data_IF_909816646699
#
_entry.id   IF_909816646699
#
_cell.length_a   1.000
_cell.length_b   1.000
_cell.length_c   1.000
_cell.angle_alpha   90.00
_cell.angle_beta   90.00
_cell.angle_gamma   90.00
#
_symmetry.space_group_name_H-M   'P 1'
#
loop_
_entity.id
_entity.type
_entity.pdbx_description
1 polymer ?
#
# COMPACT_ATOMS: atom_id res chain seq x y z
N UNK A 1 -41.63 8.21 4.85
CA UNK A 1 -39.37 7.21 4.15
C UNK A 1 -38.98 7.69 5.77
N UNK A 2 -38.83 6.56 6.34
CA UNK A 2 -37.92 6.71 7.34
C UNK A 2 -36.24 6.96 6.99
N UNK A 3 -35.81 8.06 7.17
CA UNK A 3 -34.39 8.26 6.95
C UNK A 3 -33.48 7.68 7.70
N UNK A 4 -32.80 7.15 7.34
CA UNK A 4 -31.91 6.31 8.38
C UNK A 4 -30.57 7.45 8.62
N UNK A 5 -30.21 7.47 9.69
CA UNK A 5 -28.71 7.98 9.67
C UNK A 5 -27.74 7.59 9.19
N UNK A 6 -26.90 8.35 8.96
CA UNK A 6 -25.79 7.62 7.50
C UNK A 6 -24.48 6.71 8.00
N UNK A 7 -24.69 6.69 9.71
CA UNK A 7 -23.92 5.32 10.06
C UNK A 7 -25.16 3.97 10.36
N UNK A 8 -25.86 4.08 10.40
CA UNK A 8 -26.43 2.55 9.79
C UNK A 8 -27.59 2.15 8.32
N UNK A 9 -27.07 3.36 7.49
CA UNK A 9 -26.80 2.58 6.24
C UNK A 9 -25.63 1.38 5.96
N UNK A 10 -25.79 0.56 5.70
CA UNK A 10 -25.23 -0.38 5.70
C UNK A 10 -24.62 -0.31 4.23
N UNK A 11 -23.55 -0.39 3.95
CA UNK A 11 -22.48 -0.23 2.52
C UNK A 11 -23.36 -0.61 1.44
N UNK A 12 -24.08 -2.50 1.73
CA UNK A 12 -24.19 -3.14 0.79
C UNK A 12 -25.76 -2.89 0.81
N UNK A 13 -26.72 -2.10 1.38
CA UNK A 13 -27.72 -1.83 1.54
C UNK A 13 -28.69 -1.14 0.10
N UNK A 14 -29.23 -1.43 -0.49
CA UNK A 14 -29.78 -1.22 -1.63
C UNK A 14 -30.19 0.07 -2.07
N UNK A 15 -29.26 0.71 -2.37
CA UNK A 15 -29.58 2.44 -2.86
C UNK A 15 -30.41 2.91 -3.79
N UNK A 16 -30.65 2.18 -4.63
CA UNK A 16 -31.45 2.52 -5.96
C UNK A 16 -32.11 1.30 -6.55
N UNK A 17 -33.65 0.89 -6.47
CA UNK A 17 -34.15 -0.06 -7.10
C UNK A 17 -33.73 -0.47 -8.84
N UNK A 18 -33.30 0.85 -9.46
CA UNK A 18 -33.19 0.72 -11.21
C UNK A 18 -31.39 0.44 -11.23
N UNK A 19 -30.71 0.52 -10.01
CA UNK A 19 -29.66 0.01 -10.60
C UNK A 19 -28.59 -0.59 -8.71
N UNK A 20 -29.56 -1.87 -8.88
CA UNK A 20 -29.07 -2.70 -7.49
C UNK A 20 -27.67 -2.66 -6.94
N UNK A 21 -26.52 -2.86 -8.32
CA UNK A 21 -25.16 -3.20 -7.94
C UNK A 21 -24.45 -1.68 -7.27
N UNK A 22 -25.21 -0.36 -7.44
CA UNK A 22 -24.95 0.89 -7.29
C UNK A 22 -24.84 0.89 -5.39
N UNK A 23 -23.48 0.65 -4.93
CA UNK A 23 -23.32 1.10 -3.35
C UNK A 23 -23.04 2.21 -2.52
N UNK A 24 -22.85 2.40 -1.90
CA UNK A 24 -22.97 3.41 -0.66
C UNK A 24 -21.59 3.71 0.00
N UNK A 25 -20.73 4.67 -0.13
CA UNK A 25 -19.72 4.82 0.76
C UNK A 25 -19.65 6.70 1.18
N UNK A 26 -18.88 6.57 2.51
CA UNK A 26 -18.70 7.80 2.83
C UNK A 26 -17.21 8.78 2.96
N UNK A 27 -16.70 8.70 2.08
CA UNK A 27 -14.87 9.14 2.62
C UNK A 27 -14.99 10.67 2.72
N UNK A 28 -15.26 11.63 1.41
CA UNK A 28 -15.16 12.90 1.06
C UNK A 28 -16.44 13.43 1.29
N UNK A 29 -17.66 12.56 0.95
CA UNK A 29 -18.92 12.98 1.23
C UNK A 29 -20.03 11.84 1.28
N UNK A 30 -21.00 12.10 0.92
CA UNK A 30 -21.81 11.02 0.21
C UNK A 30 -21.82 10.63 -0.90
N UNK A 31 -21.38 9.48 -1.19
CA UNK A 31 -21.73 8.94 -2.76
C UNK A 31 -22.12 7.34 -2.86
N UNK A 32 -22.81 7.24 -4.11
CA UNK A 32 -23.58 6.26 -4.72
C UNK A 32 -23.37 6.18 -6.08
N UNK A 33 -22.60 4.99 -6.00
CA UNK A 33 -22.08 4.27 -7.45
C UNK A 33 -21.16 3.30 -7.09
N UNK A 34 -19.97 3.69 -7.78
CA UNK A 34 -18.95 2.66 -8.27
C UNK A 34 -17.45 3.62 -7.52
N UNK A 35 -16.72 2.66 -7.34
CA UNK A 35 -15.16 2.81 -7.25
C UNK A 35 -14.56 2.94 -8.81
N UNK A 36 -13.76 3.65 -9.25
CA UNK A 36 -12.84 3.36 -10.12
C UNK A 36 -11.26 2.90 -9.72
N UNK A 37 -10.67 1.97 -10.28
CA UNK A 37 -9.45 2.03 -10.25
C UNK A 37 -8.43 2.48 -11.58
N UNK A 38 -7.26 3.04 -11.71
CA UNK A 38 -6.39 3.20 -12.87
C UNK A 38 -5.01 3.08 -12.95
N UNK A 39 -4.74 2.27 -13.68
CA UNK A 39 -2.95 2.10 -13.32
C UNK A 39 -2.23 2.60 -15.09
N UNK A 40 -1.71 3.78 -15.03
CA UNK A 40 -0.46 3.90 -15.66
C UNK A 40 0.49 4.18 -15.64
N UNK A 41 0.81 3.54 -17.30
CA UNK A 41 2.30 3.98 -17.42
C UNK A 41 2.16 5.25 -18.12
N UNK A 42 3.70 5.29 -18.18
CA UNK A 42 4.42 6.68 -18.29
C UNK A 42 5.36 6.62 -18.57
N UNK A 43 6.60 7.68 -18.99
CA UNK A 43 7.62 7.82 -19.07
C UNK A 43 7.43 9.26 -19.41
N UNK A 44 9.31 10.27 -19.68
CA UNK A 44 9.53 11.58 -19.54
C UNK A 44 8.44 12.42 -20.37
N UNK A 45 8.06 11.40 -21.70
CA UNK A 45 7.33 12.65 -22.95
C UNK A 45 5.75 12.32 -22.83
N UNK A 46 5.55 10.48 -22.31
CA UNK A 46 3.80 10.22 -22.83
C UNK A 46 3.41 9.59 -21.19
N UNK A 47 2.15 9.53 -21.49
CA UNK A 47 1.71 8.57 -20.19
C UNK A 47 0.47 8.22 -21.00
N UNK A 48 0.02 6.67 -20.86
CA UNK A 48 -1.30 5.79 -20.69
C UNK A 48 -1.52 5.11 -20.11
N UNK A 49 -3.07 5.35 -20.01
CA UNK A 49 -3.32 4.18 -19.01
C UNK A 49 -3.25 2.95 -19.72
N UNK A 50 -3.17 1.99 -18.87
CA UNK A 50 -2.90 0.23 -19.40
C UNK A 50 -4.06 -0.45 -18.70
N UNK A 51 -4.33 -0.12 -17.48
CA UNK A 51 -5.40 -0.95 -16.83
C UNK A 51 -5.88 0.22 -16.20
N UNK A 52 -7.69 -0.17 -16.69
CA UNK A 52 -8.60 -0.02 -15.20
C UNK A 52 -10.09 -0.61 -14.90
N UNK A 53 -10.19 -0.07 -13.76
CA UNK A 53 -11.32 -1.45 -13.38
C UNK A 53 -12.39 -0.52 -13.16
N UNK A 54 -13.93 -1.11 -12.38
CA UNK A 54 -14.79 0.06 -11.56
C UNK A 54 -15.82 -1.27 -11.16
N UNK A 55 -15.66 -0.92 -9.72
CA UNK A 55 -16.41 -2.09 -8.75
C UNK A 55 -17.10 -1.57 -7.85
N UNK A 56 -17.96 -2.07 -6.80
CA UNK A 56 -18.61 -0.88 -6.01
C UNK A 56 -18.16 -0.72 -4.70
N UNK A 57 -18.94 0.41 -4.22
CA UNK A 57 -18.22 1.06 -3.54
C UNK A 57 -17.15 0.46 -2.76
N UNK A 58 -17.87 -0.95 -2.15
CA UNK A 58 -17.34 -1.88 -1.02
C UNK A 58 -15.90 -2.50 -1.39
N UNK A 59 -15.49 -1.93 -2.79
CA UNK A 59 -14.01 -2.63 -3.22
C UNK A 59 -13.21 -1.73 -2.38
N UNK A 60 -12.17 -2.91 -1.92
CA UNK A 60 -11.28 -1.90 -1.31
C UNK A 60 -9.90 -1.44 -2.09
N UNK A 61 -9.35 -0.58 -1.28
CA UNK A 61 -7.70 -0.24 -2.34
C UNK A 61 -6.68 -1.55 -2.66
N UNK A 62 -6.71 -2.28 -1.82
CA UNK A 62 -5.50 -3.30 -1.36
C UNK A 62 -6.35 -4.15 -2.77
N UNK A 63 -7.76 -4.49 -2.29
CA UNK A 63 -8.00 -5.40 -3.78
C UNK A 63 -7.87 -4.98 -4.95
N UNK A 64 -8.06 -3.93 -5.44
CA UNK A 64 -7.70 -3.76 -6.56
C UNK A 64 -6.02 -3.98 -6.89
N UNK A 65 -5.43 -3.73 -6.00
CA UNK A 65 -3.78 -3.83 -6.08
C UNK A 65 -3.63 -5.62 -6.25
N UNK A 66 -4.19 -6.22 -5.42
CA UNK A 66 -4.45 -7.62 -5.49
C UNK A 66 -5.00 -8.39 -7.22
N UNK A 67 -5.87 -7.75 -7.39
CA UNK A 67 -6.46 -7.93 -9.15
C UNK A 67 -5.18 -7.75 -10.34
N UNK A 68 -4.36 -6.15 -10.20
CA UNK A 68 -3.49 -6.07 -10.61
C UNK A 68 -2.59 -6.19 -10.79
N UNK A 69 -2.04 -7.57 -9.80
CA UNK A 69 -0.86 -7.87 -9.28
C UNK A 69 -1.32 -9.35 -9.85
N UNK A 70 -2.51 -9.93 -9.96
CA UNK A 70 -2.71 -11.52 -10.73
C UNK A 70 -2.67 -11.12 -12.34
N UNK A 71 -3.38 -9.77 -12.68
CA UNK A 71 -3.20 -9.29 -14.25
C UNK A 71 -2.12 -9.41 -14.95
N UNK A 72 -1.35 -8.88 -13.67
CA UNK A 72 0.45 -8.56 -14.76
C UNK A 72 1.04 -10.04 -14.54
N UNK A 73 1.06 -10.94 -13.30
CA UNK A 73 1.58 -12.18 -13.33
C UNK A 73 1.44 -13.12 -14.58
N UNK A 74 -0.14 -12.91 -15.55
CA UNK A 74 -0.15 -13.56 -16.27
C UNK A 74 0.69 -13.19 -18.23
N UNK A 75 0.57 -12.10 -17.92
CA UNK A 75 1.87 -11.00 -19.04
C UNK A 75 3.33 -10.44 -18.84
N UNK A 76 3.59 -10.56 -17.30
CA UNK A 76 5.34 -10.02 -17.43
C UNK A 76 6.09 -11.56 -17.53
N UNK A 77 7.12 -11.07 -18.32
CA UNK A 77 8.16 -12.33 -18.28
C UNK A 77 9.02 -11.92 -16.80
N UNK A 78 9.10 -12.95 -16.31
CA UNK A 78 9.40 -13.57 -14.96
C UNK A 78 10.94 -12.46 -14.88
N UNK A 79 11.60 -12.03 -16.17
CA UNK A 79 12.95 -11.44 -16.09
C UNK A 79 12.87 -9.88 -16.13
N UNK A 80 11.69 -9.76 -16.16
CA UNK A 80 12.13 -7.96 -16.05
C UNK A 80 11.07 -7.39 -14.57
N UNK A 81 11.99 -6.26 -14.39
CA UNK A 81 11.08 -5.75 -12.94
C UNK A 81 10.68 -4.85 -13.49
N UNK A 82 9.63 -4.61 -12.65
CA UNK A 82 8.39 -3.53 -13.10
C UNK A 82 8.93 -2.86 -11.66
N UNK A 83 8.38 -1.47 -11.78
CA UNK A 83 8.01 -0.57 -10.77
C UNK A 83 6.86 -0.07 -10.57
N UNK A 84 5.98 -0.01 -9.54
CA UNK A 84 4.59 0.06 -9.27
C UNK A 84 4.27 1.18 -8.34
N UNK A 85 4.41 2.01 -8.35
CA UNK A 85 4.08 3.28 -7.60
C UNK A 85 2.78 3.40 -7.14
N UNK A 86 2.28 3.27 -5.57
CA UNK A 86 0.38 3.52 -5.10
C UNK A 86 0.28 4.70 -4.38
N UNK A 87 -0.47 4.65 -4.09
CA UNK A 87 -0.79 5.34 -2.54
C UNK A 87 -1.00 4.12 -1.45
N UNK A 88 -0.24 4.94 -0.22
CA UNK A 88 -0.63 4.19 0.99
C UNK A 88 -1.74 3.36 0.97
N UNK A 89 -3.06 3.99 0.54
CA UNK A 89 -4.26 2.71 0.85
C UNK A 89 -4.12 1.74 -0.14
N UNK A 90 -3.16 1.15 -1.13
CA UNK A 90 -3.27 0.65 -1.76
C UNK A 90 -2.04 -0.46 -1.63
N UNK A 91 -1.09 -0.30 -0.14
CA UNK A 91 -0.48 -0.89 -0.13
C UNK A 91 -0.72 -1.77 1.54
N UNK A 92 0.33 -2.96 1.23
CA UNK A 92 0.33 -3.74 2.63
C UNK A 92 1.51 -4.67 1.95
N UNK A 93 1.95 -4.97 3.63
CA UNK A 93 2.96 -5.98 3.54
C UNK A 93 2.70 -7.17 2.72
N UNK A 94 1.61 -7.85 3.21
CA UNK A 94 1.26 -8.81 2.25
C UNK A 94 1.46 -9.05 0.46
N UNK A 95 0.78 -7.68 0.44
CA UNK A 95 1.09 -7.83 -0.92
C UNK A 95 2.08 -7.55 -1.67
N UNK A 96 2.55 -6.70 -0.78
CA UNK A 96 4.04 -6.42 -1.38
C UNK A 96 4.74 -7.49 -1.54
N UNK A 97 4.57 -8.72 -0.24
CA UNK A 97 5.59 -9.93 -0.40
C UNK A 97 5.04 -10.51 -1.78
N UNK A 98 4.04 -10.84 -1.99
CA UNK A 98 3.08 -11.35 -3.06
C UNK A 98 4.06 -10.75 -4.68
N UNK A 99 4.09 -9.62 -4.57
CA UNK A 99 4.44 -8.67 -6.12
C UNK A 99 6.11 -8.86 -5.97
N UNK A 100 6.99 -8.97 -4.70
CA UNK A 100 7.86 -9.18 -5.48
C UNK A 100 8.36 -10.72 -5.78
N UNK A 101 7.63 -11.58 -5.57
CA UNK A 101 7.46 -13.19 -5.64
C UNK A 101 8.10 -12.71 -7.39
N UNK A 102 7.06 -11.76 -8.36
CA UNK A 102 6.26 -11.45 -9.03
C UNK A 102 7.51 -10.79 -9.69
N UNK A 103 8.46 -10.20 -9.33
CA UNK A 103 9.77 -9.10 -9.60
C UNK A 103 8.98 -7.96 -10.08
N UNK A 104 8.31 -7.65 -9.12
CA UNK A 104 6.80 -6.60 -9.31
C UNK A 104 7.69 -5.43 -7.99
N UNK A 105 7.75 -4.65 -7.78
CA UNK A 105 8.44 -3.30 -6.59
C UNK A 105 7.41 -2.36 -6.41
N UNK A 106 6.20 -2.67 -5.28
CA UNK A 106 5.68 -2.20 -4.74
C UNK A 106 6.02 -0.64 -3.91
N UNK A 107 5.84 0.49 -4.55
CA UNK A 107 6.36 1.37 -4.19
C UNK A 107 5.46 2.75 -3.30
N UNK A 108 5.02 2.23 -2.07
CA UNK A 108 4.15 3.35 -1.52
C UNK A 108 4.23 4.82 -1.42
N UNK A 109 3.28 5.35 -1.48
CA UNK A 109 3.52 7.30 -1.55
C UNK A 109 3.65 7.18 0.10
N UNK A 110 2.85 6.43 1.46
CA UNK A 110 2.93 6.62 2.72
C UNK A 110 2.57 5.05 3.10
N UNK A 111 3.30 4.90 3.87
CA UNK A 111 2.53 3.51 5.29
C UNK A 111 1.57 4.48 5.74
N UNK A 112 0.52 2.99 5.95
CA UNK A 112 -1.06 3.56 6.68
C UNK A 112 -0.47 2.60 7.97
N UNK A 113 -0.87 3.16 9.23
CA UNK A 113 -1.44 2.27 10.15
C UNK A 113 -0.64 3.84 11.28
N UNK A 114 0.18 3.27 12.55
CA UNK A 114 0.88 4.03 13.51
C UNK A 114 2.32 4.57 13.15
N UNK A 115 2.46 6.04 12.97
CA UNK A 115 3.71 6.62 12.56
C UNK A 115 4.32 6.01 14.24
N UNK A 116 5.91 5.68 13.68
CA UNK A 116 6.81 4.91 14.42
C UNK A 116 7.18 6.42 15.15
N UNK A 117 7.53 6.14 17.17
CA UNK A 117 8.28 7.02 17.82
C UNK A 117 9.65 7.65 17.08
N UNK A 118 9.57 8.98 16.52
CA UNK A 118 10.94 9.85 16.15
C UNK A 118 11.35 10.05 17.28
N UNK A 119 11.81 9.45 18.30
CA UNK A 119 12.95 9.62 19.53
C UNK A 119 13.46 8.19 19.17
N UNK A 120 13.20 6.74 18.64
CA UNK A 120 13.19 5.91 19.00
C UNK A 120 13.48 5.07 17.46
N UNK A 121 15.05 4.35 17.69
CA UNK A 121 15.01 3.85 16.39
C UNK A 121 13.71 2.60 15.79
N UNK A 122 14.03 2.75 14.39
CA UNK A 122 13.31 1.81 13.46
C UNK A 122 13.66 -0.17 13.99
N UNK A 123 12.99 -0.60 13.58
CA UNK A 123 13.63 -2.23 13.90
C UNK A 123 14.57 -2.18 12.79
N UNK A 124 14.38 -1.85 12.05
CA UNK A 124 15.07 -1.71 10.24
C UNK A 124 16.66 -1.64 10.93
N UNK A 125 16.75 -1.37 11.61
CA UNK A 125 18.67 -1.00 11.99
C UNK A 125 18.87 -2.30 13.22
N UNK A 126 18.52 -3.19 13.34
CA UNK A 126 18.23 -4.08 13.34
C UNK A 126 19.03 -5.45 12.16
N UNK A 127 20.29 -5.98 12.44
CA UNK A 127 20.75 -6.75 11.38
C UNK A 127 19.84 -8.02 11.27
N UNK A 128 19.17 -8.38 10.73
CA UNK A 128 18.50 -9.80 10.31
C UNK A 128 19.15 -10.60 9.40
N UNK A 129 19.68 -11.83 9.93
CA UNK A 129 19.99 -13.24 8.98
C UNK A 129 18.81 -13.71 8.78
N UNK A 130 18.50 -13.88 7.23
CA UNK A 130 17.19 -14.28 6.91
C UNK A 130 17.13 -15.70 6.22
N UNK A 131 18.85 -16.49 6.31
CA UNK A 131 18.40 -17.93 6.52
C UNK A 131 17.94 -18.77 7.47
N UNK A 132 18.75 -17.80 9.18
CA UNK A 132 18.73 -18.68 9.94
C UNK A 132 17.36 -18.20 10.70
N UNK A 133 16.60 -16.79 10.56
CA UNK A 133 15.89 -16.28 10.59
C UNK A 133 16.11 -15.48 12.36
N UNK A 134 17.19 -14.95 12.51
CA UNK A 134 17.72 -14.10 13.57
C UNK A 134 18.38 -12.89 13.60
N UNK A 135 18.29 -12.31 14.54
CA UNK A 135 18.34 -10.99 14.60
C UNK A 135 20.29 -11.00 15.42
N UNK A 136 21.12 -10.77 14.25
CA UNK A 136 22.56 -11.14 14.24
C UNK A 136 23.91 -9.48 15.04
N UNK A 137 23.06 -8.60 14.89
CA UNK A 137 23.65 -7.59 15.33
C UNK A 137 22.20 -6.19 15.63
N UNK A 138 22.94 -5.57 16.73
CA UNK A 138 21.58 -4.41 16.81
C UNK A 138 22.08 -3.06 16.46
N UNK A 139 21.87 -2.09 16.39
CA UNK A 139 22.01 -1.01 16.17
C UNK A 139 23.61 -0.63 16.34
N UNK A 140 23.76 -0.39 17.49
CA UNK A 140 25.01 -0.34 18.95
C UNK A 140 26.43 -1.32 18.03
N UNK A 141 26.22 -2.06 17.13
CA UNK A 141 27.13 -3.38 16.88
C UNK A 141 27.36 -4.56 17.94
N UNK A 142 26.26 -4.59 18.70
CA UNK A 142 26.38 -5.86 19.42
C UNK A 142 25.57 -6.76 19.37
N UNK A 143 26.48 -8.56 19.36
CA UNK A 143 25.51 -9.54 18.99
C UNK A 143 24.88 -9.84 20.27
N UNK A 144 23.47 -10.24 19.67
CA UNK A 144 22.34 -10.62 20.99
C UNK A 144 22.67 -12.38 21.80
N UNK A 145 23.15 -12.29 23.00
CA UNK A 145 22.70 -13.45 23.92
C UNK A 145 22.11 -14.97 22.96
N UNK A 146 20.85 -14.02 22.94
CA UNK A 146 19.71 -15.12 22.41
C UNK A 146 18.47 -14.53 21.32
N UNK A 147 18.65 -15.15 19.90
CA UNK A 147 17.92 -14.53 19.37
C UNK A 147 17.00 -15.41 18.45
N UNK A 148 15.89 -15.48 18.49
CA UNK A 148 14.93 -16.88 17.29
C UNK A 148 13.77 -16.15 16.89
N UNK A 149 13.19 -16.45 16.22
CA UNK A 149 12.17 -16.35 15.33
C UNK A 149 11.09 -17.33 15.81
N UNK A 150 9.57 -16.61 16.11
CA UNK A 150 8.42 -17.60 16.15
C UNK A 150 7.84 -17.47 14.96
N UNK A 151 7.93 -18.86 14.55
CA UNK A 151 7.26 -18.65 13.00
C UNK A 151 6.05 -18.95 13.25
N UNK A 152 4.78 -18.88 14.00
CA UNK A 152 3.75 -19.02 14.58
C UNK A 152 3.18 -17.65 14.69
N UNK A 153 3.82 -16.87 15.63
CA UNK A 153 3.27 -15.64 15.37
C UNK A 153 4.26 -14.29 14.52
N UNK A 154 5.13 -15.13 13.79
CA UNK A 154 5.99 -13.89 12.81
C UNK A 154 7.23 -13.29 13.73
N UNK A 155 7.62 -13.59 14.54
CA UNK A 155 7.78 -12.46 14.98
C UNK A 155 9.14 -12.86 15.34
N UNK A 156 10.71 -12.10 16.16
CA UNK A 156 12.07 -12.05 16.29
C UNK A 156 11.56 -11.86 17.57
N UNK A 157 12.40 -12.13 18.62
CA UNK A 157 12.85 -11.55 19.53
C UNK A 157 14.36 -11.85 19.95
N UNK A 158 14.59 -10.86 20.28
CA UNK A 158 16.03 -10.44 20.68
C UNK A 158 16.40 -9.98 22.11
N UNK A 159 17.34 -11.10 22.80
CA UNK A 159 17.52 -10.62 24.46
C UNK A 159 18.71 -10.43 24.41
N UNK A 160 19.39 -9.05 25.51
CA UNK A 160 20.59 -8.64 25.83
C UNK A 160 20.99 -8.74 26.53
N UNK A 161 22.14 -8.69 27.15
CA UNK A 161 22.75 -8.54 28.55
C UNK A 161 22.72 -7.10 28.74
N UNK A 162 22.03 -6.97 30.05
CA UNK A 162 21.76 -5.72 31.11
C UNK A 162 22.96 -4.59 30.83
N UNK A 163 24.24 -5.21 31.46
CA UNK A 163 25.44 -4.22 31.54
C UNK A 163 25.43 -3.64 30.42
N UNK A 164 25.51 -4.29 29.20
CA UNK A 164 26.15 -4.22 27.74
C UNK A 164 25.03 -3.00 27.74
N UNK A 165 23.64 -3.26 27.68
CA UNK A 165 23.00 -1.93 27.09
C UNK A 165 22.68 -1.06 27.96
N UNK A 166 23.09 -0.56 29.50
CA UNK A 166 23.31 0.12 30.85
C UNK A 166 24.55 0.50 30.15
N UNK A 167 25.30 0.60 30.08
CA UNK A 167 26.70 0.81 29.27
C UNK A 167 26.21 1.58 27.96
N UNK A 168 25.47 1.32 26.87
CA UNK A 168 25.39 1.25 25.93
C UNK A 168 24.67 3.12 25.60
N UNK A 169 25.75 4.04 24.84
CA UNK A 169 25.46 5.42 24.42
C UNK A 169 23.99 5.53 23.39
N UNK A 170 23.78 4.61 22.81
CA UNK A 170 22.25 4.47 22.21
C UNK A 170 21.18 4.03 22.66
N UNK A 171 21.17 3.96 23.85
CA UNK A 171 20.33 3.33 25.45
C UNK A 171 19.39 4.10 25.33
N UNK A 172 19.01 5.66 25.30
CA UNK A 172 17.96 6.23 25.29
C UNK A 172 17.08 6.37 23.74
N UNK A 173 17.69 5.98 22.80
CA UNK A 173 17.11 5.59 21.43
C UNK A 173 16.33 4.02 21.10
N UNK A 174 17.47 3.37 22.02
CA UNK A 174 17.28 2.03 21.77
C UNK A 174 15.35 1.59 22.22
N UNK A 175 14.92 0.75 21.31
CA UNK A 175 13.30 0.09 21.80
C UNK A 175 13.45 -0.88 22.71
N UNK A 176 14.32 -1.19 22.99
CA UNK A 176 14.86 -2.71 23.87
C UNK A 176 13.85 -2.19 25.10
N UNK A 177 13.46 -3.23 26.27
CA UNK A 177 12.22 -2.94 27.08
C UNK A 177 13.43 -4.16 28.28
N UNK A 178 13.39 -3.54 29.27
CA UNK A 178 14.21 -3.73 30.30
C UNK A 178 13.24 -4.96 30.96
N UNK A 179 13.68 -6.19 31.24
CA UNK A 179 13.18 -7.44 32.01
C UNK A 179 13.35 -7.79 33.11
N UNK A 180 13.32 -8.72 33.92
CA UNK A 180 14.20 -9.07 35.48
C UNK A 180 15.64 -9.92 35.09
N UNK A 181 15.47 -10.89 34.03
CA UNK A 181 17.17 -11.44 34.02
C UNK A 181 17.78 -10.54 32.97
N UNK A 182 17.29 -10.29 31.67
CA UNK A 182 17.59 -9.87 29.99
C UNK A 182 17.13 -8.81 30.02
N UNK A 183 17.47 -7.74 28.88
CA UNK A 183 16.52 -6.61 28.19
C UNK A 183 15.94 -7.77 26.94
N UNK A 184 15.09 -7.14 26.39
CA UNK A 184 14.87 -8.09 25.48
C UNK A 184 13.69 -6.76 24.45
N UNK A 185 13.92 -7.25 23.33
CA UNK A 185 13.41 -6.45 21.95
C UNK A 185 12.55 -7.24 21.58
N UNK A 186 11.26 -7.30 20.92
CA UNK A 186 10.49 -7.92 20.05
C UNK A 186 9.53 -7.22 18.97
N UNK A 187 9.75 -8.01 17.70
CA UNK A 187 8.80 -6.98 16.58
C UNK A 187 8.56 -8.00 15.76
N UNK A 188 7.40 -7.85 15.02
CA UNK A 188 7.00 -9.32 14.30
C UNK A 188 7.98 -8.54 12.67
N UNK A 189 7.69 -9.52 11.59
CA UNK A 189 8.35 -9.43 10.65
C UNK A 189 7.91 -9.08 9.44
N UNK A 190 6.08 -8.41 9.75
CA UNK A 190 5.51 -6.93 9.26
C UNK A 190 5.90 -6.11 9.69
N UNK A 191 6.38 -5.78 10.68
CA UNK A 191 6.94 -4.27 11.64
C UNK A 191 8.55 -4.09 11.01
N UNK A 192 9.21 -5.35 10.64
CA UNK A 192 10.73 -4.91 10.53
C UNK A 192 10.86 -4.36 9.21
N UNK A 193 10.08 -5.13 7.86
CA UNK A 193 9.87 -4.86 6.66
C UNK A 193 9.31 -3.47 6.55
N UNK A 194 8.46 -2.91 7.43
CA UNK A 194 7.65 -1.70 7.02
C UNK A 194 8.64 -0.83 7.68
N UNK A 195 9.38 -0.75 9.11
CA UNK A 195 10.38 0.33 9.17
C UNK A 195 11.80 0.35 7.58
N UNK A 196 11.94 -0.72 7.03
CA UNK A 196 12.41 -0.77 6.26
C UNK A 196 12.39 0.23 5.14
N UNK A 197 11.21 -0.51 4.74
CA UNK A 197 10.29 0.66 3.66
C UNK A 197 10.22 2.15 4.13
N UNK A 198 10.22 2.44 5.22
CA UNK A 198 10.26 3.80 5.74
C UNK A 198 11.64 4.26 5.84
N UNK A 199 13.02 3.61 6.03
CA UNK A 199 14.18 3.85 5.95
C UNK A 199 14.57 4.04 4.28
N UNK A 200 14.15 3.34 3.68
CA UNK A 200 13.94 3.92 1.88
C UNK A 200 13.12 4.88 1.60
N UNK A 201 12.32 5.25 2.37
CA UNK A 201 11.07 6.06 1.92
C UNK A 201 12.10 7.40 1.84
N UNK A 202 12.88 7.48 2.91
CA UNK A 202 13.97 9.08 3.18
C UNK A 202 15.22 9.01 2.25
N UNK A 203 15.31 7.88 1.51
CA UNK A 203 16.38 8.61 0.37
C UNK A 203 15.67 9.16 -0.82
N UNK A 204 16.34 10.15 -1.63
CA UNK A 204 16.29 10.65 -2.97
C UNK A 204 15.75 9.87 -3.69
N UNK A 205 16.10 8.40 -4.09
CA UNK A 205 15.83 7.85 -4.84
C UNK A 205 14.50 7.03 -4.90
N UNK A 206 13.87 7.15 -3.68
CA UNK A 206 12.77 6.58 -3.36
C UNK A 206 11.51 8.25 -3.49
N UNK A 207 12.34 9.18 -3.05
CA UNK A 207 11.32 10.60 -3.68
C UNK A 207 11.14 10.77 -4.72
N UNK A 208 11.95 10.52 -5.64
CA UNK A 208 11.81 10.42 -7.57
C UNK A 208 11.30 9.40 -7.85
N UNK A 209 10.82 8.24 -7.48
CA UNK A 209 9.83 7.07 -7.71
C UNK A 209 8.77 8.05 -7.20
N UNK A 210 8.41 8.08 -6.14
CA UNK A 210 7.17 8.38 -5.31
C UNK A 210 6.47 9.71 -5.84
N UNK A 211 7.22 10.92 -6.43
CA UNK A 211 6.84 12.07 -6.90
C UNK A 211 6.30 11.77 -8.46
N UNK A 212 6.66 10.96 -9.06
CA UNK A 212 6.22 10.30 -10.64
C UNK A 212 4.67 10.56 -10.32
N UNK A 213 4.08 10.09 -9.08
CA UNK A 213 2.47 9.84 -8.88
C UNK A 213 2.11 11.51 -9.25
N UNK A 214 2.68 12.24 -9.31
CA UNK A 214 2.13 13.73 -9.42
C UNK A 214 1.29 13.54 -10.77
N UNK A 215 2.06 13.13 -11.92
CA UNK A 215 1.40 12.73 -13.34
C UNK A 215 -0.31 11.91 -13.39
N UNK A 216 0.10 11.22 -12.17
CA UNK A 216 -1.70 10.59 -11.99
C UNK A 216 -2.61 11.28 -11.03
N UNK A 217 -2.35 12.36 -10.69
CA UNK A 217 -3.28 13.06 -9.94
C UNK A 217 -4.44 13.99 -10.57
N UNK A 218 -3.50 14.26 -11.85
CA UNK A 218 -4.27 14.72 -13.29
C UNK A 218 -5.49 14.19 -13.71
N UNK A 219 -5.32 12.67 -13.69
CA UNK A 219 -6.53 11.82 -14.36
C UNK A 219 -7.99 11.74 -13.57
N UNK A 220 -7.43 11.58 -12.68
CA UNK A 220 -9.36 11.56 -12.00
C UNK A 220 -9.79 13.26 -12.25
N UNK A 221 -8.84 14.33 -12.28
CA UNK A 221 -9.73 15.39 -12.54
C UNK A 221 -10.15 16.05 -14.11
N UNK A 222 -9.16 14.97 -14.80
CA UNK A 222 -9.47 15.34 -16.15
C UNK A 222 -10.83 14.43 -16.28
N UNK A 223 -10.81 13.14 -15.96
CA UNK A 223 -11.83 12.33 -15.84
C UNK A 223 -13.09 12.70 -15.89
N UNK A 224 -13.32 13.27 -14.19
CA UNK A 224 -14.74 14.12 -13.78
C UNK A 224 -14.70 15.03 -14.82
N UNK A 225 -14.10 16.39 -15.29
CA UNK A 225 -14.26 17.87 -15.55
C UNK A 225 -14.23 17.70 -17.43
N UNK A 226 -13.65 16.82 -18.00
CA UNK A 226 -13.76 16.70 -19.42
C UNK A 226 -14.94 15.69 -19.75
N UNK A 227 -14.49 13.67 -19.14
CA UNK A 227 -15.20 13.09 -19.57
C UNK A 227 -16.20 13.09 -18.92
N UNK A 228 -16.63 13.60 -18.20
CA UNK A 228 -18.35 13.58 -17.28
C UNK A 228 -18.35 12.37 -16.55
N UNK A 229 -17.29 11.37 -15.93
CA UNK A 229 -17.60 10.00 -15.23
C UNK A 229 -18.20 10.35 -14.08
N UNK A 230 -18.77 11.20 -13.43
CA UNK A 230 -19.69 11.00 -12.46
C UNK A 230 -21.23 10.89 -12.60
N UNK A 231 -21.22 11.40 -13.88
CA UNK A 231 -23.00 11.75 -14.28
C UNK A 231 -22.99 10.94 -15.80
N UNK A 232 -22.53 9.30 -15.78
CA UNK A 232 -22.29 8.43 -16.93
C UNK A 232 -24.12 8.50 -16.85
N UNK A 233 -24.83 8.02 -18.38
CA UNK A 233 -26.29 8.00 -18.32
C UNK A 233 -26.26 6.50 -18.64
N UNK A 234 -26.07 5.64 -17.69
CA UNK A 234 -25.68 3.88 -17.72
C UNK A 234 -26.37 3.64 -16.47
N UNK A 235 -26.93 2.78 -16.19
CA UNK A 235 -26.96 1.82 -15.02
C UNK A 235 -26.84 0.38 -15.59
N UNK A 236 -25.88 -0.56 -13.90
CA UNK A 236 -25.65 -1.48 -13.50
C UNK A 236 -24.28 -1.71 -14.16
N UNK A 237 -23.56 -2.35 -13.47
CA UNK A 237 -21.85 -2.62 -12.71
C UNK A 237 -21.06 -2.73 -14.17
N UNK A 238 -21.72 -3.87 -15.23
CA UNK A 238 -20.99 -4.13 -16.74
C UNK A 238 -21.03 -2.99 -17.40
N UNK A 239 -22.39 -2.27 -17.50
CA UNK A 239 -23.06 -1.10 -18.02
C UNK A 239 -21.67 -0.28 -18.22
N UNK A 240 -21.54 0.21 -17.25
CA UNK A 240 -20.97 1.22 -16.19
C UNK A 240 -19.57 0.91 -16.72
N UNK A 241 -19.06 -0.25 -16.42
CA UNK A 241 -17.65 -0.19 -16.34
C UNK A 241 -17.42 -0.42 -18.00
N UNK A 242 -18.21 -0.89 -18.94
CA UNK A 242 -17.57 -0.49 -20.21
C UNK A 242 -17.89 1.04 -20.98
N UNK A 243 -18.48 1.25 -20.23
CA UNK A 243 -18.53 2.88 -20.83
C UNK A 243 -17.99 3.71 -19.83
N UNK A 244 -17.30 3.26 -19.15
CA UNK A 244 -16.19 4.13 -18.39
C UNK A 244 -15.13 3.88 -18.91
N UNK A 245 -15.06 2.65 -19.37
CA UNK A 245 -14.23 2.04 -20.60
C UNK A 245 -13.77 2.85 -21.72
N UNK A 246 -14.50 2.93 -22.77
CA UNK A 246 -14.68 4.30 -23.60
C UNK A 246 -13.97 5.51 -23.63
N UNK A 247 -14.65 6.38 -22.04
CA UNK A 247 -13.92 7.48 -21.80
C UNK A 247 -12.17 7.25 -21.86
N UNK A 248 -11.78 6.50 -20.49
CA UNK A 248 -10.29 6.17 -20.90
C UNK A 248 -9.79 6.15 -22.45
N UNK A 249 -10.37 4.89 -22.91
CA UNK A 249 -9.80 4.97 -24.26
C UNK A 249 -10.01 6.48 -25.13
N UNK A 250 -11.04 7.40 -25.16
CA UNK A 250 -10.80 8.67 -25.24
C UNK A 250 -9.49 9.20 -24.66
N UNK A 251 -9.29 9.26 -23.42
CA UNK A 251 -8.71 9.95 -22.78
C UNK A 251 -7.01 9.84 -23.12
N UNK A 252 -6.98 8.34 -23.43
CA UNK A 252 -5.38 7.62 -24.16
C UNK A 252 -5.90 8.04 -25.39
N UNK A 253 -6.13 8.40 -26.22
CA UNK A 253 -6.19 8.39 -27.82
C UNK A 253 -5.64 10.22 -27.66
N UNK A 254 -6.07 11.03 -27.33
CA UNK A 254 -6.01 12.22 -27.35
C UNK A 254 -4.73 12.71 -26.41
N UNK A 255 -4.41 11.80 -25.33
CA UNK A 255 -3.25 12.03 -24.87
C UNK A 255 -1.91 11.90 -25.49
N UNK A 256 -2.02 10.39 -26.39
CA UNK A 256 -1.21 9.86 -27.31
C UNK A 256 -1.28 11.17 -29.04
N UNK A 257 -2.23 11.23 -29.46
CA UNK A 257 -2.63 12.08 -30.94
C UNK A 257 -2.40 13.57 -30.55
N UNK A 258 -0.98 14.20 -30.80
CA UNK A 258 -1.05 15.73 -31.13
C UNK A 258 -1.83 16.15 -32.14
#
# INVERSE_FOLDING_TARGET
MLFLPGKEISPESLQNPTDPDATYRKQYGHSTGYVANIVNAYNEENQVITHYDLEPNTYSDPKFTEDILQSLSETLSPTQKKIISVDGAFYNDDLSQEAKKQNIELVPSQLTGAKPNPDKFGYDQFEVEEKEQKVVTCPAGQTPDESYYDAKKKCYTVKMDKAICEACPLQEQCPIKPQKKKNVVRFSEKRYRNDQVRAKMETEEYHQLANSRAGVEGIPSVLRRRYDVDHMPIRGLVRSKIWFGFKIAAMNFKSLVK
#
